data_IF_777548166689
#
_entry.id   IF_777548166689
#
_cell.length_a   1.000
_cell.length_b   1.000
_cell.length_c   1.000
_cell.angle_alpha   90.00
_cell.angle_beta   90.00
_cell.angle_gamma   90.00
#
_symmetry.space_group_name_H-M   'P 1'
#
loop_
_entity.id
_entity.type
_entity.pdbx_description
1 polymer ?
#
# COMPACT_ATOMS: atom_id res chain seq x y z
N UNK A 1 0.87 16.82 17.21
CA UNK A 1 -0.33 15.84 16.55
C UNK A 1 0.50 15.05 15.69
N UNK A 2 0.50 13.76 15.92
CA UNK A 2 1.27 12.86 14.31
C UNK A 2 0.32 12.22 13.49
N UNK A 3 0.66 12.93 12.18
CA UNK A 3 -0.12 12.59 10.95
C UNK A 3 0.44 12.54 9.88
N UNK A 4 -0.17 11.57 8.94
CA UNK A 4 0.49 11.06 8.11
C UNK A 4 -0.50 11.16 7.04
N UNK A 5 0.04 12.27 5.82
CA UNK A 5 -1.25 11.85 4.75
C UNK A 5 -0.84 11.19 3.26
N UNK A 6 0.02 10.21 3.13
CA UNK A 6 0.54 9.21 2.70
C UNK A 6 1.11 7.93 2.68
N UNK A 7 0.16 6.63 2.63
CA UNK A 7 1.06 5.27 3.35
C UNK A 7 0.48 4.35 2.77
N UNK A 8 1.11 2.82 2.43
CA UNK A 8 0.67 1.83 1.86
C UNK A 8 1.08 0.86 2.43
N UNK A 9 0.30 -0.12 2.53
CA UNK A 9 0.28 -1.74 3.36
C UNK A 9 0.87 -2.24 2.29
N UNK A 10 1.93 -3.60 2.78
CA UNK A 10 2.47 -4.52 2.14
C UNK A 10 1.66 -5.53 1.49
N UNK A 11 0.36 -5.68 1.95
CA UNK A 11 -0.88 -6.40 1.78
C UNK A 11 -1.72 -5.51 0.35
N UNK A 12 -1.24 -4.41 -0.02
CA UNK A 12 -2.38 -4.00 -0.79
C UNK A 12 -1.00 -3.76 -2.21
N UNK A 13 0.24 -3.06 -1.38
CA UNK A 13 1.17 -2.35 -2.20
C UNK A 13 2.69 -3.21 -2.34
N UNK A 14 2.88 -4.61 -2.50
CA UNK A 14 3.80 -5.22 -2.34
C UNK A 14 4.94 -5.01 -2.43
N UNK A 15 5.51 -4.59 -3.98
CA UNK A 15 6.23 -3.49 -4.52
C UNK A 15 7.27 -3.19 -3.73
N UNK A 16 6.62 -2.40 -2.56
CA UNK A 16 7.54 -0.88 -2.21
C UNK A 16 7.02 -1.56 -0.66
N UNK A 17 5.90 -1.61 -0.34
CA UNK A 17 5.22 -1.95 1.30
C UNK A 17 5.56 -2.90 1.61
N UNK A 18 5.74 -3.27 2.83
CA UNK A 18 6.15 -4.06 3.63
C UNK A 18 4.99 -4.79 4.68
N UNK A 19 4.58 -4.25 6.10
CA UNK A 19 3.80 -4.46 6.80
C UNK A 19 2.45 -5.31 6.37
N UNK A 20 1.69 -5.56 6.89
CA UNK A 20 0.13 -6.22 6.95
C UNK A 20 -0.22 -4.70 7.37
N UNK A 21 -1.54 -4.75 6.47
CA UNK A 21 -2.93 -3.22 7.22
C UNK A 21 -3.33 -3.22 8.40
N UNK A 22 -3.38 -4.58 8.74
CA UNK A 22 -3.73 -4.30 10.51
C UNK A 22 -2.68 -4.31 11.73
N UNK A 23 -1.18 -4.49 11.05
CA UNK A 23 -0.12 -4.37 12.04
C UNK A 23 -0.01 -2.61 11.81
N UNK A 24 0.10 -2.11 10.45
CA UNK A 24 0.34 -0.73 10.46
C UNK A 24 -0.73 -0.01 10.97
N UNK A 25 -1.69 -0.21 11.06
CA UNK A 25 -2.99 0.58 12.24
C UNK A 25 -2.88 0.65 13.27
N UNK A 26 -2.41 -0.95 14.01
CA UNK A 26 -2.60 -1.16 15.25
C UNK A 26 -1.30 -0.40 15.64
N UNK A 27 -0.39 -0.34 15.00
CA UNK A 27 0.83 0.55 15.54
C UNK A 27 0.71 1.89 15.37
N UNK A 28 0.15 2.70 14.60
CA UNK A 28 -0.13 4.14 14.53
C UNK A 28 -1.22 4.29 15.48
N UNK A 29 -2.20 3.83 15.78
CA UNK A 29 -3.19 4.01 17.35
C UNK A 29 -2.20 3.64 18.36
N UNK A 30 -1.15 2.96 18.73
CA UNK A 30 0.05 2.16 19.65
C UNK A 30 0.72 3.82 19.84
N UNK A 31 1.24 4.95 18.69
CA UNK A 31 1.66 5.92 18.94
C UNK A 31 0.47 6.65 18.71
N UNK A 32 -0.37 6.98 19.05
CA UNK A 32 -1.04 7.90 19.26
C UNK A 32 -1.77 8.91 18.25
N UNK A 33 -1.60 7.91 17.37
CA UNK A 33 -2.06 8.46 16.00
C UNK A 33 -3.42 8.86 15.66
N UNK A 34 -4.58 9.77 15.60
CA UNK A 34 -5.93 10.55 15.47
C UNK A 34 -6.32 10.66 13.84
N UNK A 35 -5.60 10.31 12.88
CA UNK A 35 -5.65 10.41 11.69
C UNK A 35 -4.76 9.88 10.93
N UNK A 36 -4.88 9.40 9.76
CA UNK A 36 -3.70 8.93 9.12
C UNK A 36 -4.44 8.41 7.75
N UNK A 37 -3.81 8.74 6.88
CA UNK A 37 -4.14 8.18 5.48
C UNK A 37 -3.75 7.24 5.12
N UNK A 38 -4.33 6.38 3.96
CA UNK A 38 -3.62 4.98 3.76
C UNK A 38 -3.85 5.27 2.18
N UNK A 39 -3.30 5.23 1.19
CA UNK A 39 -3.05 5.92 -0.36
C UNK A 39 -2.85 4.72 -1.21
N UNK A 40 -3.29 3.20 -0.81
CA UNK A 40 -2.42 2.19 -1.73
C UNK A 40 -2.59 2.19 -3.23
N UNK A 41 -1.73 1.63 -4.11
CA UNK A 41 -1.77 2.09 -5.30
C UNK A 41 -2.98 1.00 -6.34
N UNK A 42 -3.50 2.28 -7.11
CA UNK A 42 -4.75 1.74 -8.15
C UNK A 42 -3.99 0.46 -8.94
N UNK A 43 -4.83 -0.57 -9.46
CA UNK A 43 -4.74 -1.16 -10.69
C UNK A 43 -3.69 -0.60 -11.28
N UNK A 44 -3.28 -1.36 -12.50
CA UNK A 44 -2.95 -1.27 -14.04
C UNK A 44 -4.32 -1.91 -14.83
N UNK A 45 -4.01 -1.14 -16.17
CA UNK A 45 -5.31 -1.24 -17.01
C UNK A 45 -4.49 -2.14 -17.80
N UNK A 46 -3.68 -1.88 -18.18
CA UNK A 46 -2.06 -2.79 -18.95
C UNK A 46 -1.15 -3.24 -18.40
N UNK A 47 -0.42 -3.92 -19.44
CA UNK A 47 0.85 -4.39 -19.03
C UNK A 47 1.84 -3.23 -18.91
N UNK A 48 1.93 -2.80 -19.60
CA UNK A 48 2.76 -1.80 -20.51
C UNK A 48 2.85 -0.78 -19.33
N UNK A 49 1.84 -0.17 -18.38
CA UNK A 49 1.55 0.56 -17.60
C UNK A 49 2.40 0.09 -15.72
N UNK A 50 2.81 -1.00 -16.35
CA UNK A 50 3.47 -1.69 -15.04
C UNK A 50 4.94 -1.21 -14.63
N UNK A 51 5.04 -1.06 -12.92
CA UNK A 51 6.59 -0.89 -12.81
C UNK A 51 7.15 -2.41 -13.10
N UNK A 52 8.49 -2.08 -13.06
CA UNK A 52 9.58 -3.27 -12.86
C UNK A 52 9.47 -4.49 -11.99
N UNK A 53 8.65 -3.54 -10.74
CA UNK A 53 8.27 -5.16 -9.74
C UNK A 53 7.17 -5.09 -9.27
N UNK A 54 6.11 -4.87 -10.60
CA UNK A 54 4.71 -5.08 -10.50
C UNK A 54 4.47 -6.46 -11.93
N UNK A 55 5.76 -6.47 -12.64
CA UNK A 55 6.24 -7.68 -13.78
C UNK A 55 5.89 -8.92 -13.36
N UNK A 56 6.44 -8.91 -12.10
CA UNK A 56 6.52 -10.64 -11.47
C UNK A 56 5.30 -11.43 -11.17
N UNK A 57 4.15 -10.66 -11.05
CA UNK A 57 2.82 -11.20 -10.59
C UNK A 57 1.65 -10.12 -11.53
N UNK A 58 2.15 -9.75 -12.99
CA UNK A 58 0.87 -9.27 -13.70
C UNK A 58 -0.40 -8.87 -13.69
N UNK A 59 -0.89 -10.40 -13.56
CA UNK A 59 -2.46 -10.31 -13.03
C UNK A 59 -2.56 -9.97 -11.63
N UNK A 60 -1.93 -10.15 -10.53
CA UNK A 60 -2.39 -9.18 -9.75
C UNK A 60 -2.54 -7.68 -9.83
N UNK A 61 -1.27 -7.44 -10.04
CA UNK A 61 -1.30 -5.80 -10.65
C UNK A 61 -2.40 -5.17 -11.71
N UNK A 62 -2.67 -6.17 -12.42
CA UNK A 62 -3.43 -5.24 -13.70
C UNK A 62 -5.39 -5.73 -12.45
N UNK A 63 -5.58 -6.84 -11.55
CA UNK A 63 -6.42 -7.20 -10.96
C UNK A 63 -7.18 -6.30 -9.47
N UNK A 64 -6.02 -5.48 -8.94
CA UNK A 64 -6.66 -5.00 -8.16
C UNK A 64 -7.78 -3.84 -8.36
#
# INVERSE_FOLDING_TARGET
MAFTMHSHSGQFCPGHAVDQLEDIVRHAIALGFRTMALTEHMPRYEERDLYPEEEDEPAVSLAA
#
